data_IF_209982539753
#
_entry.id   IF_209982539753
#
_cell.length_a   1.000
_cell.length_b   1.000
_cell.length_c   1.000
_cell.angle_alpha   90.00
_cell.angle_beta   90.00
_cell.angle_gamma   90.00
#
_symmetry.space_group_name_H-M   'P 1'
#
loop_
_entity.id
_entity.type
_entity.pdbx_description
1 polymer ?
#
# COMPACT_ATOMS: atom_id res chain seq x y z
N UNK A 1 -16.22 -1.22 -0.56
CA UNK A 1 -15.20 -0.70 -1.63
C UNK A 1 -14.55 0.66 -1.12
N UNK A 2 -13.21 0.15 -1.17
CA UNK A 2 -12.09 1.10 -0.01
C UNK A 2 -12.30 2.30 -1.22
N UNK A 3 -11.82 3.63 -0.13
CA UNK A 3 -11.90 5.29 -0.90
C UNK A 3 -10.31 5.32 -1.19
N UNK A 4 -10.39 6.00 -2.47
CA UNK A 4 -9.21 6.57 -2.96
C UNK A 4 -8.01 7.12 -1.71
N UNK A 5 -8.74 7.97 -0.82
CA UNK A 5 -8.01 7.88 0.52
C UNK A 5 -7.47 6.88 1.30
N UNK A 6 -8.58 5.63 1.43
CA UNK A 6 -7.91 4.74 2.05
C UNK A 6 -6.99 4.06 1.58
N UNK A 7 -6.72 3.60 0.58
CA UNK A 7 -5.29 3.52 -0.34
C UNK A 7 -4.24 4.18 -0.38
N UNK A 8 -4.22 5.37 -0.71
CA UNK A 8 -3.18 6.51 0.08
C UNK A 8 -2.34 7.00 1.50
N UNK A 9 -3.37 6.75 2.26
CA UNK A 9 -3.49 6.54 3.41
C UNK A 9 -2.38 5.09 3.97
N UNK A 10 -3.02 4.16 3.31
CA UNK A 10 -2.75 2.93 3.44
C UNK A 10 -1.04 3.01 3.07
N UNK A 11 -0.96 3.33 1.85
CA UNK A 11 0.56 3.41 0.99
C UNK A 11 1.68 4.20 1.62
N UNK A 12 1.08 5.42 2.06
CA UNK A 12 1.58 6.36 2.75
C UNK A 12 2.20 5.81 4.05
N UNK A 13 1.47 5.31 5.46
CA UNK A 13 1.59 4.99 6.25
C UNK A 13 2.87 3.46 6.29
N UNK A 14 2.84 2.78 5.16
CA UNK A 14 3.58 2.00 4.93
C UNK A 14 4.96 2.30 4.06
N UNK A 15 4.99 3.18 3.33
CA UNK A 15 6.37 3.88 3.29
C UNK A 15 7.05 4.74 4.14
N UNK A 16 6.40 5.19 5.14
CA UNK A 16 7.32 6.12 6.33
C UNK A 16 7.20 5.34 7.40
N UNK A 17 6.62 4.02 7.84
CA UNK A 17 6.68 3.35 9.34
C UNK A 17 6.86 1.55 8.54
N UNK A 18 6.74 1.58 7.61
CA UNK A 18 6.87 0.07 6.95
C UNK A 18 5.64 -1.01 7.04
N UNK A 19 5.82 -2.15 6.27
CA UNK A 19 4.65 -3.08 6.15
C UNK A 19 4.14 -2.95 7.32
N UNK A 20 5.73 -3.84 8.72
CA UNK A 20 4.82 -3.79 9.92
C UNK A 20 4.21 -3.36 10.82
N UNK A 21 3.75 -1.80 10.28
CA UNK A 21 3.14 -1.07 10.96
C UNK A 21 1.85 -1.22 10.57
N UNK A 22 1.39 -1.98 9.60
CA UNK A 22 -0.09 -1.44 9.03
C UNK A 22 -0.89 -2.65 9.31
N UNK A 23 -2.60 -2.12 9.60
CA UNK A 23 -3.37 -3.28 10.35
C UNK A 23 -3.95 -3.91 9.06
N UNK A 24 -4.36 -5.23 9.33
CA UNK A 24 -4.83 -6.27 8.10
C UNK A 24 -5.72 -5.82 7.26
N UNK A 25 -6.51 -4.82 7.48
CA UNK A 25 -7.12 -4.60 6.37
C UNK A 25 -6.21 -3.13 5.80
N UNK A 26 -5.64 -2.54 6.15
CA UNK A 26 -4.58 -1.39 5.29
C UNK A 26 -3.49 -2.47 4.77
N UNK A 27 -2.58 -3.79 5.35
CA UNK A 27 -2.05 -4.99 4.34
C UNK A 27 -2.82 -5.32 3.35
N UNK A 28 -4.00 -5.13 3.47
CA UNK A 28 -5.06 -6.32 1.76
C UNK A 28 -5.01 -4.58 0.82
N UNK A 29 -5.02 -3.77 1.62
CA UNK A 29 -5.55 -2.41 0.34
C UNK A 29 -3.63 -2.23 -0.23
N UNK A 30 -2.83 -2.32 0.39
CA UNK A 30 -1.56 -2.53 -0.22
C UNK A 30 -1.10 -3.42 -0.89
N UNK A 31 -2.01 -4.64 -0.99
CA UNK A 31 -1.86 -6.06 -1.51
C UNK A 31 -2.63 -5.77 -2.96
N UNK A 32 -3.77 -5.52 -2.77
CA UNK A 32 -4.57 -4.96 -4.06
C UNK A 32 -3.89 -4.06 -4.89
N UNK A 33 -3.34 -2.94 -4.46
CA UNK A 33 -2.43 -2.05 -4.78
C UNK A 33 -1.31 -2.55 -5.66
N UNK A 34 -0.59 -3.28 -4.93
CA UNK A 34 0.76 -4.21 -5.51
C UNK A 34 0.33 -5.01 -7.02
N UNK A 35 -1.13 -5.39 -7.16
CA UNK A 35 -1.73 -5.95 -8.85
C UNK A 35 -1.72 -4.92 -9.52
N UNK A 36 -2.20 -3.68 -9.31
CA UNK A 36 -2.67 -2.28 -10.28
C UNK A 36 -1.50 -2.22 -11.25
N UNK A 37 -1.85 -1.74 -12.47
CA UNK A 37 -0.59 -1.10 -13.32
C UNK A 37 -0.84 0.43 -12.72
N UNK A 38 0.64 1.31 -13.05
CA UNK A 38 0.73 2.43 -12.74
C UNK A 38 1.21 3.12 -11.34
N UNK A 39 1.50 4.15 -10.86
CA UNK A 39 2.46 4.51 -10.05
C UNK A 39 1.96 4.07 -8.75
N UNK A 40 0.62 3.88 -8.18
CA UNK A 40 0.21 2.99 -6.90
C UNK A 40 0.38 1.84 -6.63
N UNK A 41 0.63 0.96 -7.64
CA UNK A 41 1.06 -0.29 -7.91
C UNK A 41 2.32 -0.21 -7.78
N UNK A 42 3.36 0.42 -8.53
CA UNK A 42 4.76 1.00 -8.09
C UNK A 42 4.72 1.36 -6.92
N UNK A 43 4.34 2.19 -6.37
CA UNK A 43 4.77 2.37 -4.75
C UNK A 43 3.99 1.04 -3.38
N UNK A 44 3.70 0.68 -4.08
CA UNK A 44 2.95 -0.55 -3.17
C UNK A 44 3.97 -1.90 -3.55
N UNK A 45 4.15 -2.26 -4.72
CA UNK A 45 5.79 -3.10 -4.99
C UNK A 45 6.59 -2.59 -4.29
N UNK A 46 7.20 -1.20 -4.06
CA UNK A 46 8.36 -0.72 -3.72
C UNK A 46 8.61 -1.44 -2.63
N UNK A 47 7.31 -0.76 -1.88
CA UNK A 47 7.10 -0.84 -0.33
C UNK A 47 6.81 -2.53 0.20
N UNK A 48 6.32 -3.00 -0.80
CA UNK A 48 6.40 -4.75 -0.13
C UNK A 48 7.53 -5.63 -0.09
N UNK A 49 7.77 -5.05 -1.79
CA UNK A 49 9.85 -5.95 -2.40
C UNK A 49 10.69 -5.30 -1.45
N UNK A 50 10.88 -3.79 -0.93
CA UNK A 50 11.90 -3.43 -0.24
C UNK A 50 13.16 -3.28 -0.85
N UNK A 51 12.97 -3.00 -2.68
CA UNK A 51 13.74 -2.38 -3.73
C UNK A 51 13.70 -0.51 -3.89
#
# INVERSE_FOLDING_TARGET
>A
MATKEQYEAALSKAERAGLGSLDKQQLELVQKLYKEAGSRGNRARKVIDGK
#
